data_IF_982287999590
#
_entry.id   IF_982287999590
#
_cell.length_a   1.000
_cell.length_b   1.000
_cell.length_c   1.000
_cell.angle_alpha   90.00
_cell.angle_beta   90.00
_cell.angle_gamma   90.00
#
_symmetry.space_group_name_H-M   'P 1'
#
loop_
_entity.id
_entity.type
_entity.pdbx_description
1 polymer ?
#
# COMPACT_ATOMS: atom_id res chain seq x y z
N UNK A 1 3.41 16.86 28.58
CA UNK A 1 3.53 15.16 28.35
C UNK A 1 2.52 15.57 26.85
N UNK A 2 2.90 14.46 26.18
CA UNK A 2 2.28 14.65 24.66
C UNK A 2 0.94 13.86 24.44
N UNK A 3 0.66 13.28 25.34
CA UNK A 3 -0.73 12.10 25.37
C UNK A 3 -1.54 12.77 26.43
N UNK A 4 -2.72 12.92 26.08
CA UNK A 4 -4.16 13.43 26.66
C UNK A 4 -4.95 12.03 26.79
N UNK A 5 -5.96 12.57 27.61
CA UNK A 5 -7.39 11.66 27.62
C UNK A 5 -7.01 9.99 27.60
N UNK A 6 -7.70 9.78 26.79
CA UNK A 6 -7.65 7.51 27.08
C UNK A 6 -6.12 7.74 26.96
N UNK A 7 -5.02 8.36 25.80
CA UNK A 7 -4.08 7.97 25.83
C UNK A 7 -2.39 8.26 26.79
N UNK A 8 -2.82 8.99 27.50
CA UNK A 8 -2.31 9.19 28.91
C UNK A 8 -2.56 8.62 30.07
N UNK A 9 -3.79 7.73 30.28
CA UNK A 9 -4.31 6.86 31.03
C UNK A 9 -3.48 5.07 30.31
N UNK A 10 -3.76 5.09 29.32
CA UNK A 10 -2.68 3.85 28.55
C UNK A 10 -1.53 4.27 28.44
N UNK A 11 -0.50 5.03 28.82
CA UNK A 11 0.64 5.30 28.92
C UNK A 11 0.92 5.09 30.31
N UNK A 12 0.42 5.13 31.13
CA UNK A 12 0.79 4.85 32.73
C UNK A 12 0.56 3.64 33.04
N UNK A 13 -0.48 2.71 32.79
CA UNK A 13 -0.20 1.30 32.81
C UNK A 13 0.43 0.79 31.97
N UNK A 14 1.19 0.89 31.24
CA UNK A 14 2.58 0.45 29.88
C UNK A 14 3.58 1.18 30.29
N UNK A 15 4.05 1.88 31.26
CA UNK A 15 4.94 2.64 31.14
C UNK A 15 6.60 1.90 31.85
N UNK A 16 5.82 1.25 32.66
CA UNK A 16 6.92 0.35 33.43
C UNK A 16 7.65 -0.93 32.48
N UNK A 17 6.87 -1.47 31.42
CA UNK A 17 7.13 -2.29 30.48
C UNK A 17 7.71 -1.96 29.30
N UNK A 18 8.15 -0.83 29.26
CA UNK A 18 8.67 -0.42 28.17
C UNK A 18 10.29 0.31 28.24
N UNK A 19 10.90 -0.40 28.07
CA UNK A 19 12.61 -0.37 28.13
C UNK A 19 13.32 0.67 27.18
N UNK A 20 12.25 0.99 25.76
CA UNK A 20 13.38 1.71 24.24
C UNK A 20 12.14 2.13 23.91
N UNK A 21 12.55 3.42 23.51
CA UNK A 21 11.69 4.04 22.79
C UNK A 21 11.14 3.74 21.31
N UNK A 22 12.07 2.13 21.00
CA UNK A 22 11.18 1.42 19.86
C UNK A 22 9.85 0.80 20.54
N UNK A 23 9.96 0.43 21.72
CA UNK A 23 8.91 -0.40 22.26
C UNK A 23 7.72 0.16 22.30
N UNK A 24 8.28 1.53 22.70
CA UNK A 24 7.41 2.39 22.84
C UNK A 24 6.45 3.04 21.82
N UNK A 25 6.82 3.00 20.52
CA UNK A 25 6.64 3.53 19.51
C UNK A 25 5.88 2.56 18.84
N UNK A 26 6.62 1.46 18.44
CA UNK A 26 5.22 -0.50 18.08
C UNK A 26 4.22 -0.59 19.23
N UNK A 27 4.32 -0.28 20.50
CA UNK A 27 3.40 -0.62 21.01
C UNK A 27 2.01 0.62 20.81
N UNK A 28 2.71 2.25 20.61
CA UNK A 28 1.92 2.74 19.99
C UNK A 28 1.51 2.66 18.61
N UNK A 29 1.83 1.80 18.03
CA UNK A 29 1.43 1.99 16.68
C UNK A 29 0.54 0.17 17.12
N UNK A 30 0.99 -0.58 17.75
CA UNK A 30 -0.27 -1.38 18.10
C UNK A 30 -1.88 -1.18 18.21
N UNK A 31 -1.51 -0.05 19.81
CA UNK A 31 -2.73 -0.18 20.39
C UNK A 31 -3.39 1.52 20.04
N UNK A 32 -3.08 2.34 19.24
CA UNK A 32 -4.06 2.95 18.27
C UNK A 32 -3.56 3.26 16.57
N UNK A 33 -3.06 2.43 16.13
CA UNK A 33 -3.12 2.48 14.91
C UNK A 33 -3.79 1.47 13.83
N UNK A 34 -4.32 1.35 12.84
CA UNK A 34 -5.32 1.16 12.47
C UNK A 34 -5.22 -0.37 11.74
N UNK A 35 -5.35 -1.35 12.83
CA UNK A 35 -5.51 -2.47 12.36
C UNK A 35 -6.70 -3.06 12.01
N UNK A 36 -6.86 -2.81 10.13
CA UNK A 36 -7.86 -3.35 9.23
C UNK A 36 -7.37 -4.76 9.39
N UNK A 37 -8.02 -6.22 9.76
CA UNK A 37 -7.76 -7.25 9.79
C UNK A 37 -7.28 -7.93 8.09
N UNK A 38 -6.42 -8.47 7.95
CA UNK A 38 -5.79 -8.86 6.79
C UNK A 38 -7.19 -8.84 6.11
N UNK A 39 -8.27 -9.88 6.35
CA UNK A 39 -9.37 -10.24 4.76
C UNK A 39 -9.40 -8.91 4.53
N UNK A 40 -10.20 -7.95 5.54
CA UNK A 40 -10.93 -6.80 5.12
C UNK A 40 -9.72 -5.82 4.06
N UNK A 41 -8.65 -5.63 4.29
CA UNK A 41 -7.55 -5.01 3.16
C UNK A 41 -6.99 -6.13 1.96
N UNK A 42 -7.50 -7.10 2.24
CA UNK A 42 -7.20 -8.00 0.91
C UNK A 42 -8.37 -7.63 0.23
N UNK A 43 -9.81 -7.39 0.80
CA UNK A 43 -11.61 -7.21 0.21
C UNK A 43 -11.35 -6.02 -0.14
N UNK A 44 -10.60 -5.19 0.16
CA UNK A 44 -10.80 -3.98 -0.18
C UNK A 44 -9.55 -3.52 -1.01
N UNK A 45 -8.27 -4.26 -1.68
CA UNK A 45 -7.81 -4.14 -2.40
C UNK A 45 -7.96 -4.91 -3.19
N UNK A 46 -8.90 -5.67 -3.61
CA UNK A 46 -9.89 -6.63 -4.99
C UNK A 46 -11.18 -6.05 -5.03
N UNK A 47 -11.53 -5.14 -4.58
CA UNK A 47 -12.98 -4.50 -4.69
C UNK A 47 -12.64 -3.60 -6.16
N UNK A 48 -11.96 -2.83 -6.30
CA UNK A 48 -11.90 -2.41 -7.57
C UNK A 48 -10.56 -2.49 -8.65
N UNK A 49 -10.72 -2.35 -9.69
CA UNK A 49 -9.65 -2.39 -10.79
C UNK A 49 -9.37 -1.12 -11.34
N UNK A 50 -8.25 -0.79 -11.73
CA UNK A 50 -8.38 0.70 -12.52
C UNK A 50 -8.98 0.59 -13.44
N UNK A 51 -9.60 2.19 -13.45
CA UNK A 51 -10.05 2.35 -14.08
C UNK A 51 -9.69 3.20 -15.59
N UNK A 52 -9.76 3.53 -16.68
CA UNK A 52 -9.22 4.26 -17.58
C UNK A 52 -8.88 5.61 -17.63
N UNK A 53 -9.28 6.57 -16.54
CA UNK A 53 -9.96 8.00 -16.20
C UNK A 53 -8.29 7.91 -15.68
N UNK A 54 -8.02 6.90 -14.42
CA UNK A 54 -6.79 7.18 -13.58
C UNK A 54 -5.54 6.47 -13.88
N UNK A 55 -4.63 7.57 -13.62
CA UNK A 55 -3.68 7.12 -14.16
C UNK A 55 -2.88 6.01 -13.37
N UNK A 56 -1.94 5.29 -13.42
CA UNK A 56 -1.24 3.96 -12.95
C UNK A 56 -0.50 4.30 -12.03
N UNK A 57 0.01 5.57 -11.82
CA UNK A 57 0.88 6.24 -10.63
C UNK A 57 -0.12 6.13 -9.64
N UNK A 58 -1.27 6.70 -9.82
CA UNK A 58 -1.97 7.15 -8.89
C UNK A 58 -2.69 5.99 -7.81
N UNK A 59 -3.44 5.05 -9.47
CA UNK A 59 -3.91 3.45 -8.80
C UNK A 59 -3.16 2.63 -8.13
N UNK A 60 -1.31 2.75 -8.25
CA UNK A 60 -0.31 1.93 -7.83
C UNK A 60 -0.41 2.35 -5.97
N UNK A 61 -0.03 4.08 -5.98
CA UNK A 61 0.17 4.25 -4.95
C UNK A 61 -0.92 4.18 -3.78
N UNK A 62 -2.19 4.34 -4.31
CA UNK A 62 -3.64 3.80 -3.06
C UNK A 62 -3.56 2.09 -3.02
N UNK A 63 -3.28 1.20 -3.87
CA UNK A 63 -3.22 0.18 -3.84
C UNK A 63 -2.14 -0.06 -2.73
N UNK A 64 -1.07 0.29 -2.98
CA UNK A 64 0.15 0.18 -1.73
C UNK A 64 -0.17 0.82 -0.36
N UNK A 65 -0.89 2.30 -0.05
CA UNK A 65 -1.19 2.61 0.74
C UNK A 65 -2.25 1.31 1.58
N UNK A 66 -3.30 0.50 0.64
CA UNK A 66 -3.96 -0.06 1.38
C UNK A 66 -3.29 -1.35 1.97
N UNK A 67 -2.30 -2.27 1.23
CA UNK A 67 -1.55 -2.88 1.52
C UNK A 67 -0.53 -2.44 2.12
N UNK A 68 0.21 -1.41 2.99
CA UNK A 68 0.21 -1.23 4.23
C UNK A 68 0.02 -1.30 5.06
N UNK A 69 -1.85 -1.82 4.94
CA UNK A 69 -2.30 -1.82 6.05
C UNK A 69 -2.13 -3.17 7.07
N UNK A 70 -1.38 -4.32 6.04
CA UNK A 70 -1.38 -5.00 6.89
C UNK A 70 -0.27 -5.23 7.63
N UNK A 71 -0.50 -6.19 8.60
CA UNK A 71 1.01 -6.68 9.51
C UNK A 71 2.19 -6.48 8.57
N UNK A 72 3.20 -6.15 9.01
CA UNK A 72 4.65 -6.30 8.67
C UNK A 72 5.18 -7.19 8.21
N UNK A 73 5.50 -7.39 7.38
CA UNK A 73 6.10 -8.82 6.88
C UNK A 73 5.43 -9.88 6.73
N UNK A 74 3.90 -9.59 6.22
CA UNK A 74 2.88 -10.40 5.67
C UNK A 74 3.01 -10.90 4.22
N UNK A 75 3.91 -9.43 3.51
CA UNK A 75 3.94 -9.83 2.09
C UNK A 75 5.46 -9.44 1.40
N UNK A 76 5.68 -10.10 1.07
CA UNK A 76 7.59 -9.73 0.38
C UNK A 76 6.29 -8.57 -1.08
N UNK A 77 7.73 -7.98 -1.73
CA UNK A 77 7.10 -7.01 -2.36
C UNK A 77 6.55 -7.54 -3.90
N UNK A 78 7.48 -8.87 -4.25
CA UNK A 78 6.93 -9.69 -5.63
C UNK A 78 5.31 -10.15 -5.68
N UNK A 79 5.21 -10.52 -4.43
CA UNK A 79 3.05 -11.15 -4.13
C UNK A 79 2.63 -9.91 -3.82
N UNK A 80 2.93 -8.44 -3.97
CA UNK A 80 2.26 -7.14 -3.88
C UNK A 80 2.26 -6.52 -5.37
N UNK A 81 3.17 -7.05 -5.98
CA UNK A 81 3.29 -6.51 -7.71
C UNK A 81 2.76 -7.67 -8.42
N UNK A 82 2.22 -8.65 -7.88
CA UNK A 82 1.31 -9.30 -8.16
C UNK A 82 -0.03 -9.53 -8.50
N UNK A 83 -0.08 -8.87 -7.25
CA UNK A 83 -1.65 -8.39 -6.55
C UNK A 83 -1.66 -7.21 -7.98
N UNK A 84 -1.10 -6.13 -7.38
CA UNK A 84 -1.35 -4.86 -8.20
C UNK A 84 -1.41 -4.84 -9.46
N UNK A 85 -0.67 -5.95 -10.23
CA UNK A 85 -0.53 -5.63 -11.63
C UNK A 85 -1.77 -6.61 -12.24
N UNK A 86 -2.67 -7.62 -11.70
CA UNK A 86 -3.60 -8.22 -11.64
C UNK A 86 -4.97 -6.70 -11.75
N UNK A 87 -4.90 -6.05 -11.06
CA UNK A 87 -5.74 -5.05 -10.99
C UNK A 87 -5.58 -3.98 -11.71
N UNK A 88 -4.36 -3.59 -12.61
CA UNK A 88 -4.36 -3.03 -14.18
C UNK A 88 -5.24 -2.99 -14.81
N UNK A 89 -5.42 -2.29 -15.96
CA UNK A 89 -6.34 -1.87 -16.60
C UNK A 89 -5.66 -2.43 -17.92
N UNK A 90 -6.27 -3.35 -18.92
CA UNK A 90 -5.75 -4.20 -19.82
C UNK A 90 -4.93 -3.62 -20.58
N UNK A 91 -5.18 -2.37 -21.14
CA UNK A 91 -4.29 -1.72 -21.79
C UNK A 91 -3.18 -1.40 -21.42
N UNK A 92 -2.69 -1.66 -20.31
CA UNK A 92 -0.93 -1.48 -19.95
C UNK A 92 -1.04 -2.84 -19.33
N UNK A 93 -1.79 -4.00 -19.06
CA UNK A 93 -0.81 -4.93 -18.95
C UNK A 93 -0.56 -5.39 -20.48
N UNK A 94 -1.43 -5.32 -21.78
CA UNK A 94 -1.11 -5.50 -23.23
C UNK A 94 0.51 -5.13 -23.47
N UNK A 95 1.15 -3.83 -22.99
CA UNK A 95 2.21 -3.09 -23.53
C UNK A 95 3.07 -3.36 -22.12
N UNK A 96 3.15 -3.58 -21.13
CA UNK A 96 3.63 -3.76 -20.18
C UNK A 96 3.89 -5.55 -19.38
N UNK A 97 4.73 -6.39 -19.77
CA UNK A 97 5.07 -7.69 -19.70
C UNK A 97 4.91 -7.80 -17.96
N UNK A 98 4.26 -8.52 -17.20
CA UNK A 98 4.95 -8.68 -15.83
C UNK A 98 6.24 -9.37 -15.55
N UNK A 99 6.09 -10.42 -16.36
CA UNK A 99 7.61 -11.28 -16.24
C UNK A 99 8.83 -10.34 -16.58
N UNK A 100 8.82 -9.03 -16.97
CA UNK A 100 9.76 -8.07 -17.68
C UNK A 100 10.77 -7.47 -16.02
N UNK A 101 9.36 -7.30 -14.92
CA UNK A 101 8.88 -6.26 -13.86
C UNK A 101 9.44 -6.95 -12.63
N UNK A 102 10.15 -6.20 -11.95
CA UNK A 102 11.01 -7.15 -10.64
C UNK A 102 10.59 -5.98 -9.28
N UNK A 103 10.10 -4.71 -9.63
CA UNK A 103 9.77 -4.27 -8.75
C UNK A 103 8.88 -3.01 -9.10
N UNK A 104 7.86 -2.22 -8.18
CA UNK A 104 6.82 -1.34 -8.65
C UNK A 104 7.69 0.22 -9.01
N UNK A 105 8.63 0.30 -8.78
CA UNK A 105 9.35 1.56 -9.58
C UNK A 105 9.70 1.19 -11.20
N UNK A 106 10.54 0.03 -11.64
CA UNK A 106 10.47 -0.46 -12.59
C UNK A 106 8.46 -0.52 -13.67
N UNK A 107 7.98 -1.11 -13.07
CA UNK A 107 6.61 -1.02 -13.33
C UNK A 107 5.71 0.47 -13.83
N UNK A 108 6.25 1.53 -12.48
CA UNK A 108 5.67 2.54 -12.98
C UNK A 108 6.26 4.26 -14.09
N UNK A 109 7.48 3.20 -13.94
CA UNK A 109 8.70 4.05 -14.98
C UNK A 109 7.48 3.39 -16.69
N UNK A 110 7.61 1.87 -16.52
CA UNK A 110 7.12 1.95 -17.95
C UNK A 110 5.66 1.86 -17.96
N UNK A 111 5.24 2.13 -17.25
CA UNK A 111 3.30 2.17 -17.33
C UNK A 111 3.60 3.93 -17.51
N UNK A 112 4.17 5.31 -17.02
CA UNK A 112 3.97 6.44 -17.95
C UNK A 112 4.59 6.41 -19.08
N UNK A 113 5.47 5.70 -19.61
CA UNK A 113 6.14 5.59 -21.34
C UNK A 113 4.71 4.96 -22.07
N UNK A 114 4.02 4.59 -21.65
CA UNK A 114 2.78 3.86 -22.26
C UNK A 114 1.73 4.52 -22.14
N UNK A 115 1.38 5.15 -21.04
CA UNK A 115 0.12 6.42 -20.75
C UNK A 115 0.62 7.68 -21.81
N UNK A 116 1.88 8.07 -22.11
CA UNK A 116 2.33 9.51 -22.94
C UNK A 116 1.80 8.77 -24.30
N UNK A 117 2.08 7.74 -24.58
CA UNK A 117 2.06 6.80 -25.77
C UNK A 117 0.62 7.40 -26.27
N UNK A 118 -0.55 6.94 -25.36
CA UNK A 118 -1.98 6.87 -25.67
C UNK A 118 -2.17 8.38 -25.77
N UNK A 119 -1.61 9.08 -24.96
CA UNK A 119 -2.42 10.48 -24.98
C UNK A 119 -1.66 11.10 -26.46
N UNK A 120 -0.64 11.13 -26.87
CA UNK A 120 -0.26 11.60 -28.47
C UNK A 120 -1.33 10.83 -29.59
N UNK A 121 -1.56 9.49 -28.98
CA UNK A 121 -2.45 9.09 -30.28
C UNK A 121 -3.43 9.71 -30.23
N UNK A 122 -4.54 9.87 -29.13
CA UNK A 122 -5.96 10.51 -28.65
C UNK A 122 -5.64 11.80 -28.99
N UNK A 123 -4.59 12.41 -29.24
CA UNK A 123 -4.17 14.02 -29.87
C UNK A 123 -4.52 14.08 -31.18
#
# INVERSE_FOLDING_TARGET
MLLDGFAAEWYQGVKATISTWKEAIDLLKLTFGPQKPAYRVYRELFANEQDESTPTDIFVCKARSTLAQLPNNTLTEEPQLDMVYGLLHRRIREKVSRNKINNFNELLSQARLVEETFERTDS
#
